data_IF_893468772727
#
_entry.id   IF_893468772727
#
_cell.length_a   1.000
_cell.length_b   1.000
_cell.length_c   1.000
_cell.angle_alpha   90.00
_cell.angle_beta   90.00
_cell.angle_gamma   90.00
#
_symmetry.space_group_name_H-M   'P 1'
#
loop_
_entity.id
_entity.type
_entity.pdbx_description
1 polymer ?
#
# COMPACT_ATOMS: atom_id res chain seq x y z
N UNK A 1 30.64 36.55 1.63
CA UNK A 1 29.18 36.50 1.89
C UNK A 1 28.62 34.76 2.10
N UNK A 2 28.13 34.75 3.29
CA UNK A 2 28.20 33.42 3.20
C UNK A 2 26.25 32.77 3.45
N UNK A 3 25.53 32.25 2.51
CA UNK A 3 24.23 32.14 2.07
C UNK A 3 24.02 30.92 2.94
N UNK A 4 23.23 31.44 3.80
CA UNK A 4 22.28 30.68 5.28
C UNK A 4 21.43 29.96 4.01
N UNK A 5 21.94 28.51 4.25
CA UNK A 5 21.05 27.31 4.23
C UNK A 5 20.35 26.84 4.88
N UNK A 6 19.79 27.86 5.61
CA UNK A 6 18.55 27.22 7.12
C UNK A 6 17.27 28.08 6.82
N UNK A 7 16.50 27.38 5.69
CA UNK A 7 14.99 27.00 5.91
C UNK A 7 14.42 26.44 5.03
N UNK A 8 14.45 25.24 4.55
CA UNK A 8 13.99 24.06 4.06
C UNK A 8 13.15 23.76 5.49
N UNK A 9 11.60 24.04 5.24
CA UNK A 9 10.64 23.37 6.05
C UNK A 9 10.58 22.04 6.36
N UNK A 10 11.17 21.17 7.55
CA UNK A 10 11.05 19.79 7.77
C UNK A 10 9.68 19.78 8.15
N UNK A 11 8.66 18.76 7.47
CA UNK A 11 7.71 18.25 7.66
C UNK A 11 7.87 17.22 8.64
N UNK A 12 7.42 17.53 9.78
CA UNK A 12 6.97 15.94 11.06
C UNK A 12 5.48 15.78 11.36
N UNK A 13 5.64 14.71 10.60
CA UNK A 13 4.40 13.93 11.06
C UNK A 13 4.22 13.13 12.31
N UNK A 14 3.52 13.65 13.29
CA UNK A 14 2.92 13.46 14.35
C UNK A 14 1.49 12.93 14.33
N UNK A 15 1.04 12.12 13.32
CA UNK A 15 -0.30 11.58 13.27
C UNK A 15 -0.57 12.60 12.06
N UNK A 16 -1.01 11.84 11.11
CA UNK A 16 -1.64 12.89 10.10
C UNK A 16 -3.17 12.47 9.81
N UNK A 17 -4.02 13.87 10.12
CA UNK A 17 -5.76 13.73 9.84
C UNK A 17 -6.34 13.09 8.73
N UNK A 18 -5.49 13.01 7.77
CA UNK A 18 -5.21 12.63 6.51
C UNK A 18 -5.24 11.45 6.39
N UNK A 19 -4.42 10.79 6.60
CA UNK A 19 -3.72 9.57 6.53
C UNK A 19 -3.45 8.77 8.31
N UNK A 20 -4.32 7.87 8.44
CA UNK A 20 -3.87 7.70 9.96
C UNK A 20 -2.85 6.69 10.35
N UNK A 21 -1.68 7.13 10.14
CA UNK A 21 -0.41 6.54 10.49
C UNK A 21 0.45 6.76 11.71
N UNK A 22 -0.54 6.04 12.46
CA UNK A 22 0.60 5.96 14.02
C UNK A 22 1.79 4.92 14.15
N UNK A 23 3.30 6.31 14.08
CA UNK A 23 4.68 5.65 14.20
C UNK A 23 4.44 5.08 15.73
N UNK A 24 5.41 4.38 15.65
CA UNK A 24 5.83 3.44 16.95
C UNK A 24 5.61 4.35 18.04
N UNK A 25 5.64 4.58 19.04
CA UNK A 25 6.09 5.29 20.25
C UNK A 25 7.70 6.16 20.51
N UNK A 26 7.97 7.49 20.57
CA UNK A 26 8.78 8.21 20.12
C UNK A 26 9.88 7.95 18.55
N UNK A 27 8.68 7.37 17.61
CA UNK A 27 9.46 7.72 15.98
C UNK A 27 8.55 9.06 15.55
N UNK A 28 9.03 9.57 14.73
CA UNK A 28 9.04 10.57 13.64
C UNK A 28 9.33 10.13 12.73
N UNK A 29 7.92 9.89 11.93
CA UNK A 29 8.09 10.08 10.12
C UNK A 29 7.97 10.89 9.81
N UNK A 30 9.19 10.87 8.35
CA UNK A 30 8.94 12.30 7.64
C UNK A 30 7.85 12.58 6.20
N UNK A 31 7.31 12.95 5.97
CA UNK A 31 6.71 13.10 3.98
C UNK A 31 8.16 13.38 3.29
N UNK A 32 8.86 12.18 2.34
CA UNK A 32 9.40 12.04 1.24
C UNK A 32 9.15 12.77 -0.07
N UNK A 33 7.82 12.36 0.04
CA UNK A 33 7.00 13.01 -1.31
C UNK A 33 5.43 13.12 -1.49
N UNK A 34 5.28 13.92 -1.78
CA UNK A 34 3.67 14.45 -2.20
C UNK A 34 2.81 15.23 -3.57
N UNK A 35 2.72 14.45 -4.52
CA UNK A 35 2.02 14.98 -5.20
C UNK A 35 0.21 15.35 -5.53
N UNK A 36 -0.17 15.36 -4.32
CA UNK A 36 -1.81 15.20 -4.39
C UNK A 36 -2.45 14.20 -4.51
N UNK A 37 -1.61 12.91 -5.15
CA UNK A 37 -2.02 11.73 -5.56
C UNK A 37 -1.34 10.78 -4.86
N UNK A 38 0.09 10.95 -5.06
CA UNK A 38 0.70 10.06 -4.40
C UNK A 38 1.48 10.31 -2.94
N UNK A 39 1.87 9.93 -2.36
CA UNK A 39 2.73 9.90 -0.48
C UNK A 39 3.39 8.93 -0.32
N UNK A 40 4.57 9.36 -0.56
CA UNK A 40 5.79 9.04 0.18
C UNK A 40 6.49 9.08 1.35
N UNK A 41 6.09 8.16 2.60
CA UNK A 41 6.77 8.50 3.78
C UNK A 41 8.05 7.66 4.44
N UNK A 42 8.58 8.34 4.60
CA UNK A 42 10.05 7.65 5.62
C UNK A 42 10.06 7.99 6.82
N UNK A 43 11.64 7.62 7.16
CA UNK A 43 12.33 8.11 8.42
C UNK A 43 13.75 8.22 8.08
N UNK A 44 14.38 9.32 8.95
CA UNK A 44 15.82 9.28 8.30
C UNK A 44 16.26 9.44 6.66
N UNK A 45 15.38 9.88 5.55
CA UNK A 45 15.55 9.79 4.27
C UNK A 45 15.44 8.37 3.44
N UNK A 46 14.90 7.55 4.63
CA UNK A 46 14.38 6.54 4.21
C UNK A 46 13.46 5.77 3.97
N UNK A 47 12.63 5.50 2.54
CA UNK A 47 11.50 5.56 1.71
C UNK A 47 10.69 3.97 3.22
N UNK A 48 9.73 4.19 3.86
CA UNK A 48 9.16 2.78 4.73
C UNK A 48 7.65 2.99 4.05
N UNK A 49 7.18 3.78 3.92
CA UNK A 49 4.90 3.60 3.20
C UNK A 49 5.12 3.96 2.23
N UNK A 50 4.68 3.62 1.10
CA UNK A 50 4.03 3.93 -0.09
C UNK A 50 2.73 4.07 -0.25
N UNK A 51 1.96 5.17 -0.91
CA UNK A 51 0.64 5.15 -0.95
C UNK A 51 0.32 5.92 -2.47
N UNK A 52 -0.29 5.37 -3.33
CA UNK A 52 0.10 5.41 -4.57
C UNK A 52 -1.08 4.62 -5.74
N UNK A 53 -1.67 5.03 -6.50
CA UNK A 53 -2.70 4.53 -7.40
C UNK A 53 -1.51 3.40 -8.45
N UNK A 54 -2.46 1.64 -8.21
CA UNK A 54 -1.78 0.70 -9.60
C UNK A 54 -1.01 1.68 -10.71
N UNK A 55 -2.17 2.85 -11.19
CA UNK A 55 -1.28 3.17 -12.54
C UNK A 55 -0.16 4.11 -12.98
N UNK A 56 0.32 4.14 -11.75
CA UNK A 56 2.03 5.10 -11.88
C UNK A 56 2.43 4.85 -13.19
N UNK A 57 2.63 6.27 -13.86
CA UNK A 57 3.70 6.31 -14.92
C UNK A 57 5.57 5.81 -14.63
N UNK A 58 5.73 6.06 -13.47
CA UNK A 58 7.17 5.79 -13.50
C UNK A 58 7.26 5.77 -11.61
N UNK A 59 8.12 4.94 -11.06
CA UNK A 59 8.52 5.05 -9.64
C UNK A 59 9.98 6.15 -9.34
N UNK A 60 10.24 6.62 -10.30
CA UNK A 60 11.77 7.68 -10.65
C UNK A 60 11.11 8.99 -9.82
N UNK A 61 9.67 9.10 -10.31
CA UNK A 61 9.35 10.04 -9.87
C UNK A 61 9.47 10.64 -8.30
N UNK A 62 9.61 9.61 -7.18
CA UNK A 62 10.00 9.69 -6.07
C UNK A 62 11.15 10.59 -5.49
N UNK A 63 12.09 10.33 -6.24
CA UNK A 63 13.44 10.78 -6.61
C UNK A 63 14.12 10.48 -4.87
N UNK A 64 13.98 8.67 -4.94
CA UNK A 64 14.63 8.18 -3.69
C UNK A 64 15.68 7.05 -4.46
N UNK A 65 15.34 7.17 -5.76
CA UNK A 65 16.29 5.69 -6.80
C UNK A 65 15.57 4.56 -6.04
N UNK A 66 16.50 3.41 -5.89
CA UNK A 66 16.29 1.96 -5.71
C UNK A 66 15.83 1.87 -4.56
N UNK A 67 15.95 2.88 -3.27
CA UNK A 67 15.37 2.65 -2.12
C UNK A 67 13.99 2.74 -1.91
N UNK A 68 13.00 3.45 -3.03
CA UNK A 68 11.88 2.69 -3.34
C UNK A 68 11.60 1.68 -3.02
N UNK A 69 12.59 0.45 -3.81
CA UNK A 69 12.33 -1.30 -3.36
C UNK A 69 12.39 -2.16 -2.84
N UNK A 70 12.54 -1.17 -1.44
CA UNK A 70 13.11 -1.47 -0.17
C UNK A 70 11.48 -0.85 0.88
N UNK A 71 10.49 -0.22 0.75
CA UNK A 71 9.04 -0.22 1.36
C UNK A 71 9.12 -1.38 1.89
N UNK A 72 8.01 -1.56 3.33
CA UNK A 72 7.70 -2.16 4.24
C UNK A 72 6.36 -2.69 4.07
N UNK A 73 5.91 -1.55 3.29
CA UNK A 73 4.24 -1.14 3.50
C UNK A 73 3.83 -0.52 2.12
N UNK A 74 2.53 -1.09 1.36
CA UNK A 74 2.28 -0.53 0.06
C UNK A 74 1.17 -0.38 0.19
N UNK A 75 0.15 0.79 -0.10
CA UNK A 75 -1.62 1.10 -0.30
C UNK A 75 -1.21 1.28 -1.36
N UNK A 76 -1.95 0.51 -2.39
CA UNK A 76 -2.74 0.72 -3.74
C UNK A 76 -4.14 1.09 -3.91
N UNK A 77 -4.27 2.51 -4.27
CA UNK A 77 -5.36 2.88 -3.85
C UNK A 77 -6.20 3.83 -5.39
N UNK A 78 -7.18 3.34 -5.98
CA UNK A 78 -7.11 3.97 -7.41
C UNK A 78 -8.13 5.38 -7.25
N UNK A 79 -8.56 5.66 -5.95
CA UNK A 79 -9.24 7.20 -6.07
C UNK A 79 -8.37 8.25 -5.02
N UNK A 80 -7.42 7.66 -5.00
CA UNK A 80 -6.43 9.11 -4.68
C UNK A 80 -6.01 10.02 -5.28
N UNK A 81 -6.42 11.36 -4.96
CA UNK A 81 -5.95 12.27 -5.55
C UNK A 81 -7.72 12.62 -6.62
N UNK A 82 -8.34 11.77 -6.85
CA UNK A 82 -9.96 11.67 -7.49
C UNK A 82 -10.90 12.40 -6.89
N UNK A 83 -11.76 12.90 -7.18
CA UNK A 83 -13.30 13.39 -6.11
C UNK A 83 -13.79 12.10 -6.08
N UNK A 84 -14.68 12.14 -4.38
CA UNK A 84 -15.11 11.39 -3.87
C UNK A 84 -16.55 10.45 -4.46
N UNK A 85 -17.04 11.05 -5.81
CA UNK A 85 -18.01 10.43 -6.32
C UNK A 85 -17.39 9.84 -7.79
N UNK A 86 -16.14 8.73 -7.77
CA UNK A 86 -15.80 8.69 -8.85
C UNK A 86 -15.71 6.96 -8.51
N UNK A 87 -16.42 6.60 -10.20
CA UNK A 87 -16.43 4.61 -9.88
C UNK A 87 -15.58 4.10 -9.50
N UNK A 88 -15.22 3.10 -8.88
CA UNK A 88 -14.24 2.45 -8.95
C UNK A 88 -13.15 2.14 -10.40
N UNK A 89 -12.51 2.44 -10.57
CA UNK A 89 -11.37 2.53 -11.86
C UNK A 89 -11.27 1.21 -11.83
N UNK A 90 -10.98 0.14 -13.17
CA UNK A 90 -10.47 -0.94 -13.04
C UNK A 90 -8.63 -0.65 -13.46
N UNK A 91 -8.41 -1.09 -12.26
CA UNK A 91 -6.21 -1.03 -12.06
C UNK A 91 -6.03 -2.17 -11.69
N UNK A 92 -5.07 -2.73 -12.87
CA UNK A 92 -4.62 -3.91 -12.78
C UNK A 92 -3.60 -3.74 -11.68
N UNK A 93 -2.90 -4.81 -10.58
CA UNK A 93 -2.27 -4.67 -10.03
C UNK A 93 -1.20 -4.95 -11.00
N UNK A 94 -0.05 -3.89 -11.09
CA UNK A 94 1.19 -3.48 -11.54
C UNK A 94 2.04 -4.48 -11.14
N UNK A 95 3.02 -4.33 -12.28
CA UNK A 95 4.55 -5.63 -12.36
C UNK A 95 5.21 -5.18 -12.04
N UNK A 96 5.83 -3.93 -11.71
CA UNK A 96 6.70 -3.43 -11.05
C UNK A 96 6.44 -3.72 -9.35
N UNK A 97 5.31 -4.11 -8.71
CA UNK A 97 5.07 -4.95 -7.19
C UNK A 97 6.37 -5.96 -7.58
N UNK A 98 6.11 -7.06 -8.01
CA UNK A 98 7.39 -8.19 -7.86
C UNK A 98 9.18 -7.48 -8.07
N UNK A 99 9.31 -6.31 -8.34
CA UNK A 99 10.27 -5.77 -7.56
C UNK A 99 10.57 -5.30 -6.14
N UNK A 100 9.23 -5.19 -5.47
CA UNK A 100 9.38 -5.06 -3.73
C UNK A 100 9.19 -6.01 -3.12
N UNK A 101 10.70 -6.03 -3.16
CA UNK A 101 11.35 -7.67 -2.20
C UNK A 101 11.42 -7.81 -0.97
N UNK A 102 11.05 -6.37 -0.25
CA UNK A 102 10.79 -6.06 1.14
C UNK A 102 9.09 -5.63 1.20
N UNK A 103 8.18 -5.75 0.70
CA UNK A 103 7.18 -5.38 1.20
C UNK A 103 6.54 -6.45 1.71
N UNK A 104 6.30 -5.94 3.13
CA UNK A 104 5.67 -7.29 4.52
C UNK A 104 3.67 -7.10 4.19
N UNK A 105 3.49 -5.23 3.68
CA UNK A 105 1.89 -5.49 3.83
C UNK A 105 1.95 -4.58 2.90
N UNK A 106 0.63 -5.30 2.35
CA UNK A 106 -0.12 -4.42 0.69
C UNK A 106 -1.50 -4.52 1.36
N UNK A 107 -1.65 -3.15 1.08
CA UNK A 107 -3.83 -2.75 1.09
C UNK A 107 -3.43 -2.63 -0.29
N UNK A 108 -5.19 -3.49 -0.71
CA UNK A 108 -6.03 -2.67 -2.11
C UNK A 108 -7.01 -1.93 -1.76
N UNK A 109 -7.13 -0.91 -2.06
CA UNK A 109 -8.53 0.10 -1.25
C UNK A 109 -8.86 0.75 -2.64
N UNK A 110 -10.48 0.73 -2.69
CA UNK A 110 -11.35 0.73 -3.81
C UNK A 110 -11.00 0.69 -5.17
N UNK A 111 -10.80 -0.66 -5.84
CA UNK A 111 -10.01 -1.32 -6.78
C UNK A 111 -10.58 -2.58 -7.18
N UNK A 112 -10.80 -2.69 -8.55
CA UNK A 112 -11.21 -3.82 -8.84
C UNK A 112 -9.99 -5.19 -8.90
N UNK A 113 -9.79 -5.76 -8.29
CA UNK A 113 -8.48 -6.90 -8.26
C UNK A 113 -8.55 -7.77 -9.37
N UNK A 114 -7.37 -7.26 -10.26
CA UNK A 114 -6.87 -8.17 -11.13
C UNK A 114 -5.51 -8.34 -11.59
N UNK A 115 -4.85 -9.38 -11.66
CA UNK A 115 -3.29 -9.29 -11.56
C UNK A 115 -2.75 -9.53 -10.49
N UNK A 116 -3.81 -10.12 -9.34
CA UNK A 116 -3.45 -10.44 -7.88
C UNK A 116 -2.01 -11.09 -8.08
N UNK A 117 -2.10 -12.12 -9.06
CA UNK A 117 -0.80 -13.03 -9.06
C UNK A 117 0.36 -12.53 -9.02
N UNK A 118 0.88 -11.40 -9.34
CA UNK A 118 1.80 -10.31 -8.98
C UNK A 118 2.33 -10.10 -7.49
N UNK A 119 1.69 -10.33 -6.61
CA UNK A 119 2.18 -10.74 -5.14
C UNK A 119 2.70 -12.15 -5.10
N UNK A 120 2.91 -12.73 -5.54
CA UNK A 120 3.09 -14.45 -5.42
C UNK A 120 4.78 -14.31 -5.53
N UNK A 121 5.38 -14.84 -4.14
CA UNK A 121 6.91 -14.49 -3.93
C UNK A 121 7.20 -13.66 -3.20
N UNK A 122 6.52 -12.66 -2.86
CA UNK A 122 6.63 -11.24 -2.09
C UNK A 122 6.90 -11.87 -1.04
N UNK A 123 7.33 -11.66 0.42
CA UNK A 123 8.00 -11.77 1.61
C UNK A 123 6.20 -11.36 2.28
N UNK A 124 5.12 -11.13 1.74
CA UNK A 124 3.86 -10.60 2.78
C UNK A 124 3.42 -11.44 3.47
N UNK A 125 3.03 -10.81 4.25
CA UNK A 125 2.53 -11.17 5.91
C UNK A 125 1.17 -10.99 6.17
N UNK A 126 0.64 -9.54 6.04
CA UNK A 126 -0.63 -8.38 5.78
C UNK A 126 -1.12 -8.27 4.67
N UNK A 127 -2.26 -8.84 4.46
CA UNK A 127 -2.79 -8.17 2.95
C UNK A 127 -4.13 -7.29 3.51
N UNK A 128 -4.45 -6.46 3.47
CA UNK A 128 -5.93 -5.48 3.68
C UNK A 128 -6.37 -5.06 2.25
N UNK A 129 -7.74 -5.41 2.30
CA UNK A 129 -8.69 -5.35 1.58
C UNK A 129 -9.48 -4.16 2.03
N UNK A 130 -9.91 -3.34 1.08
CA UNK A 130 -10.98 -2.67 1.80
C UNK A 130 -11.72 -1.96 0.18
N UNK A 131 -12.89 -1.84 0.49
CA UNK A 131 -14.21 -1.74 -1.18
C UNK A 131 -13.65 -1.78 -2.10
N UNK A 132 -13.06 -3.10 -2.53
CA UNK A 132 -12.55 -3.89 -3.45
C UNK A 132 -14.00 -4.54 -4.01
N UNK A 133 -13.44 -4.98 -5.74
CA UNK A 133 -14.42 -5.68 -6.20
C UNK A 133 -13.76 -6.92 -6.61
N UNK A 134 -13.90 -8.00 -6.63
CA UNK A 134 -13.54 -9.12 -6.72
C UNK A 134 -13.61 -10.25 -8.13
N UNK A 135 -12.98 -9.85 -9.12
CA UNK A 135 -13.03 -10.28 -10.35
C UNK A 135 -13.53 -11.96 -10.36
N UNK A 136 -12.45 -12.33 -9.64
CA UNK A 136 -12.64 -13.92 -9.73
C UNK A 136 -11.93 -14.54 -8.19
N UNK A 137 -13.07 -14.83 -7.77
CA UNK A 137 -12.79 -15.68 -6.31
C UNK A 137 -11.26 -16.90 -5.99
N UNK A 138 -11.69 -17.42 -7.32
CA UNK A 138 -11.06 -18.83 -7.17
C UNK A 138 -9.23 -18.14 -7.52
N UNK A 139 -9.33 -17.26 -8.50
CA UNK A 139 -7.99 -16.52 -8.57
C UNK A 139 -7.06 -16.28 -7.38
N UNK A 140 -7.90 -15.48 -6.65
CA UNK A 140 -7.41 -14.57 -4.97
C UNK A 140 -7.32 -16.11 -4.07
N UNK A 141 -8.11 -16.90 -3.99
CA UNK A 141 -7.96 -17.75 -2.98
C UNK A 141 -6.83 -18.53 -3.43
N UNK A 142 -6.34 -18.96 -4.85
CA UNK A 142 -4.86 -19.65 -5.37
C UNK A 142 -3.74 -18.66 -4.72
N UNK A 143 -3.66 -17.42 -5.00
CA UNK A 143 -2.72 -16.74 -4.61
C UNK A 143 -2.68 -16.83 -2.69
N UNK A 144 -3.33 -16.45 -2.25
CA UNK A 144 -3.51 -16.34 -0.76
C UNK A 144 -2.84 -17.70 -0.18
N UNK A 145 -2.99 -18.93 -0.74
CA UNK A 145 -2.44 -20.25 -0.60
C UNK A 145 -1.28 -20.62 -1.16
N UNK A 146 -0.72 -19.36 -1.89
CA UNK A 146 0.69 -19.44 -2.63
C UNK A 146 1.67 -18.66 -1.66
N UNK A 147 0.89 -17.35 -0.38
CA UNK A 147 1.84 -16.47 -0.08
C UNK A 147 2.27 -17.52 1.43
N UNK A 148 2.77 -18.17 1.67
CA UNK A 148 3.03 -19.33 2.66
C UNK A 148 3.44 -17.97 4.12
N UNK A 149 4.15 -17.37 3.80
CA UNK A 149 4.20 -16.30 5.13
C UNK A 149 3.14 -15.19 5.62
N UNK A 150 1.93 -15.74 4.38
CA UNK A 150 0.84 -14.57 5.11
C UNK A 150 0.18 -15.12 6.71
N UNK A 151 0.14 -14.10 7.75
CA UNK A 151 -0.14 -14.34 8.88
C UNK A 151 -1.58 -13.82 9.13
N UNK A 152 -1.45 -12.68 7.98
CA UNK A 152 -3.14 -11.91 8.67
C UNK A 152 -3.63 -11.47 7.26
N UNK A 153 -5.15 -11.06 7.18
CA UNK A 153 -5.97 -10.61 6.38
C UNK A 153 -7.56 -9.54 7.17
N UNK A 154 -7.21 -8.42 6.25
CA UNK A 154 -7.77 -6.93 7.00
C UNK A 154 -8.43 -6.84 5.88
N UNK A 155 -9.92 -6.55 6.21
CA UNK A 155 -11.32 -6.87 5.12
C UNK A 155 -12.43 -6.25 5.22
N UNK A 156 -13.05 -5.61 5.02
CA UNK A 156 -14.49 -5.29 4.93
C UNK A 156 -15.58 -5.84 4.49
N UNK A 157 -16.67 -5.51 4.54
CA UNK A 157 -17.85 -6.54 3.57
C UNK A 157 -17.82 -6.93 2.66
N UNK A 158 -17.09 -5.91 1.27
CA UNK A 158 -16.95 -6.20 0.11
C UNK A 158 -16.33 -7.26 0.04
N UNK A 159 -14.89 -7.76 0.86
CA UNK A 159 -14.44 -9.43 0.80
C UNK A 159 -15.10 -10.41 1.37
N UNK A 160 -15.79 -10.19 2.36
CA UNK A 160 -16.05 -11.22 3.16
C UNK A 160 -16.81 -12.47 2.44
N UNK A 161 -17.23 -12.41 1.46
CA UNK A 161 -17.41 -13.62 0.84
C UNK A 161 -16.53 -14.64 0.13
N UNK A 162 -15.33 -13.96 -0.03
CA UNK A 162 -13.69 -14.93 -0.15
C UNK A 162 -13.60 -15.19 1.61
N UNK A 163 -13.39 -14.69 2.37
CA UNK A 163 -13.28 -14.94 3.61
C UNK A 163 -14.02 -16.47 4.00
N UNK A 164 -15.04 -16.60 3.53
CA UNK A 164 -15.71 -17.75 4.21
C UNK A 164 -15.05 -18.65 3.71
N UNK A 165 -14.76 -18.74 2.34
CA UNK A 165 -14.57 -19.74 1.75
C UNK A 165 -12.80 -20.13 1.76
N UNK A 166 -11.79 -19.16 2.61
CA UNK A 166 -10.58 -19.66 3.39
C UNK A 166 -10.89 -20.40 4.43
N UNK A 167 -10.22 -21.71 4.08
CA UNK A 167 -9.90 -22.84 4.74
C UNK A 167 -8.40 -22.52 5.45
N UNK A 168 -8.38 -21.72 6.37
CA UNK A 168 -7.08 -21.19 6.64
C UNK A 168 -6.92 -21.16 8.51
N UNK A 169 -5.53 -21.23 8.78
CA UNK A 169 -4.54 -20.47 9.25
C UNK A 169 -4.24 -18.94 10.25
N UNK A 170 -4.82 -18.20 8.94
CA UNK A 170 -4.39 -17.55 8.48
C UNK A 170 -5.62 -16.46 9.59
N UNK A 171 -5.36 -15.16 10.27
CA UNK A 171 -6.14 -14.21 11.18
C UNK A 171 -6.78 -13.41 9.76
N UNK A 172 -8.02 -13.59 10.50
CA UNK A 172 -8.73 -12.54 9.53
C UNK A 172 -9.38 -11.20 10.32
N UNK A 173 -9.57 -10.01 9.92
CA UNK A 173 -9.82 -9.04 10.90
C UNK A 173 -10.91 -8.24 10.04
N UNK A 174 -11.81 -8.08 10.56
CA UNK A 174 -12.55 -6.97 9.92
C UNK A 174 -12.76 -5.45 10.14
N UNK A 175 -12.59 -4.44 8.72
CA UNK A 175 -11.81 -3.33 9.22
C UNK A 175 -13.82 -2.80 9.50
N UNK A 176 -13.92 -1.79 10.35
CA UNK A 176 -15.07 -0.58 10.15
C UNK A 176 -14.94 0.04 9.83
#
# INVERSE_FOLDING_TARGET
MLRDDKNVPESKIQGSGFLNIQWKEGEEGEVLFFNGRDILLGKNKRPIILFTSPNISSLDMFNVGDSIFNIKKLVLNSILGKKPNTDLVYEEVPEWLAMMKNVEEVSFENIRIEGLEEVIGLPIKSLSFKNVIISNTSIILDVINHLKGLEEIHYDETFLGVINLLDTRIKCILIK
#
